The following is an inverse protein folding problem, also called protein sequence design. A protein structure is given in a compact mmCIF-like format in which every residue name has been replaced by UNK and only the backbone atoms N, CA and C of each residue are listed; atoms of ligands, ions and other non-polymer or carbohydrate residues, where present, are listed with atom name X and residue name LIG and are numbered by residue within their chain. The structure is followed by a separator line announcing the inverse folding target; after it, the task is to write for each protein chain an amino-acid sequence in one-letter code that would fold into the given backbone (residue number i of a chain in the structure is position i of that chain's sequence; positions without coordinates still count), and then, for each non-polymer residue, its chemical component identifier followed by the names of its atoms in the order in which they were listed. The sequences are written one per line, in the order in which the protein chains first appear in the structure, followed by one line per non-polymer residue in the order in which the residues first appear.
data_IF_862167744558
#
_entry.id   IF_862167744558
#
_cell.length_a   1.000
_cell.length_b   1.000
_cell.length_c   1.000
_cell.angle_alpha   90.00
_cell.angle_beta   90.00
_cell.angle_gamma   90.00
#
_symmetry.space_group_name_H-M   'P 1'
#
loop_
_entity.id
_entity.type
_entity.pdbx_description
1 polymer ?
#
# COMPACT_ATOMS: atom_id res chain seq x y z
N UNK A 1 -4.48 20.29 0.67
CA UNK A 1 -2.94 19.72 1.06
C UNK A 1 -3.94 18.08 2.35
N UNK A 2 -4.36 18.72 3.52
CA UNK A 2 -5.09 17.87 4.63
C UNK A 2 -6.00 16.87 3.93
N UNK A 3 -6.66 17.03 2.66
CA UNK A 3 -7.84 15.83 2.22
C UNK A 3 -6.81 15.22 1.29
N UNK A 4 -6.13 15.48 0.66
CA UNK A 4 -5.38 14.53 -0.23
C UNK A 4 -4.33 13.48 0.36
N UNK A 5 -4.04 13.89 1.88
CA UNK A 5 -3.03 13.48 3.12
C UNK A 5 -3.99 12.64 3.93
N UNK A 6 -5.12 13.16 3.94
CA UNK A 6 -6.21 12.30 4.66
C UNK A 6 -6.77 10.77 3.98
N UNK A 7 -6.98 11.45 2.07
CA UNK A 7 -7.80 10.26 1.35
C UNK A 7 -6.30 8.82 1.26
N UNK A 8 -4.84 9.30 1.13
CA UNK A 8 -4.04 8.25 1.14
C UNK A 8 -3.47 7.44 2.48
N UNK A 9 -4.01 7.98 3.19
CA UNK A 9 -3.84 7.38 4.91
C UNK A 9 -4.79 6.65 4.93
N UNK A 10 -6.03 6.76 4.43
CA UNK A 10 -7.83 6.17 4.33
C UNK A 10 -6.24 4.67 3.14
N UNK A 11 -6.17 4.98 2.15
CA UNK A 11 -6.20 3.80 1.51
C UNK A 11 -4.56 2.96 2.02
N UNK A 12 -3.89 3.77 2.23
CA UNK A 12 -2.86 2.74 2.91
C UNK A 12 -3.22 2.07 4.39
N UNK A 13 -4.21 2.60 4.88
CA UNK A 13 -4.35 1.52 6.41
C UNK A 13 -5.37 0.72 5.45
N UNK A 14 -6.28 0.48 4.24
CA UNK A 14 -7.05 -0.79 3.84
C UNK A 14 -5.85 -1.63 3.12
N UNK A 15 -4.88 -0.91 2.15
CA UNK A 15 -4.05 -2.03 2.39
C UNK A 15 -3.10 -2.50 3.14
N UNK A 16 -2.95 -1.91 4.21
CA UNK A 16 -1.98 -2.29 5.33
C UNK A 16 -2.97 -3.82 5.88
N UNK A 17 -4.49 -3.43 6.43
CA UNK A 17 -5.18 -4.49 6.66
C UNK A 17 -5.04 -5.50 5.60
N UNK A 18 -5.32 -5.29 4.34
CA UNK A 18 -5.17 -6.59 3.51
C UNK A 18 -3.80 -7.22 3.43
N UNK A 19 -2.96 -6.44 3.52
CA UNK A 19 -1.49 -7.63 3.47
C UNK A 19 -1.37 -7.90 5.16
N UNK A 20 -2.13 -7.05 6.04
CA UNK A 20 -1.49 -8.21 7.14
C UNK A 20 -2.53 -9.60 7.04
N UNK A 21 -3.81 -9.63 6.97
CA UNK A 21 -4.33 -10.75 6.57
C UNK A 21 -3.66 -11.55 5.34
N UNK A 22 -3.44 -10.83 4.39
CA UNK A 22 -2.86 -11.86 3.39
C UNK A 22 -1.30 -12.73 4.13
N UNK A 23 -0.66 -12.32 4.35
CA UNK A 23 0.94 -12.58 5.58
C UNK A 23 0.05 -13.74 6.15
N UNK A 24 -0.64 -13.64 6.55
CA UNK A 24 -1.60 -14.54 8.07
C UNK A 24 -1.33 -15.55 7.30
N UNK A 25 -2.95 -15.56 6.30
CA UNK A 25 -3.19 -16.62 5.60
C UNK A 25 -2.04 -17.62 4.23
N UNK A 26 -1.17 -16.48 4.40
CA UNK A 26 0.07 -17.18 3.55
C UNK A 26 0.81 -18.36 4.24
N UNK A 27 1.17 -17.37 5.98
CA UNK A 27 2.09 -18.29 6.52
C UNK A 27 1.28 -19.39 7.12
N UNK A 28 0.19 -19.30 7.36
CA UNK A 28 -0.83 -20.49 7.37
C UNK A 28 -1.08 -21.75 6.34
N UNK A 29 -0.58 -21.66 4.97
CA UNK A 29 -0.95 -21.91 3.72
C UNK A 29 -2.06 -22.67 3.70
N UNK A 30 -3.05 -21.05 3.65
CA UNK A 30 -4.60 -21.64 3.63
C UNK A 30 -4.95 -21.47 1.93
N UNK A 31 -6.47 -21.96 1.78
CA UNK A 31 -6.69 -22.16 0.36
C UNK A 31 -7.19 -20.92 0.07
N UNK A 32 -7.40 -19.32 1.18
CA UNK A 32 -7.47 -18.18 0.52
C UNK A 32 -6.52 -17.29 0.26
N UNK A 33 -4.91 -17.65 1.12
CA UNK A 33 -3.92 -17.17 0.85
C UNK A 33 -3.66 -16.86 -0.04
N UNK A 34 -3.95 -16.94 -1.91
CA UNK A 34 -3.96 -16.55 -2.77
C UNK A 34 -4.56 -15.39 -3.21
N UNK A 35 -5.85 -15.14 -2.94
CA UNK A 35 -7.14 -14.49 -3.49
C UNK A 35 -6.91 -13.23 -2.20
N UNK A 36 -6.56 -13.49 -0.71
CA UNK A 36 -5.66 -12.77 0.19
C UNK A 36 -4.62 -11.73 -0.67
N UNK A 37 -3.39 -12.67 -1.03
CA UNK A 37 -2.18 -12.04 -1.78
C UNK A 37 -2.49 -10.95 -3.05
N UNK A 38 -3.88 -10.95 -3.80
CA UNK A 38 -4.52 -10.42 -5.21
C UNK A 38 -4.84 -8.87 -4.07
N UNK A 39 -5.69 -9.10 -3.12
CA UNK A 39 -6.58 -7.91 -2.38
C UNK A 39 -5.52 -7.15 -2.11
N UNK A 40 -4.34 -7.80 -1.70
CA UNK A 40 -3.24 -6.75 -0.96
C UNK A 40 -2.89 -5.98 -2.04
N UNK A 41 -2.32 -6.85 -2.82
CA UNK A 41 -1.47 -6.17 -4.52
C UNK A 41 -2.67 -5.21 -4.92
N UNK A 42 -3.48 -5.33 -5.37
CA UNK A 42 -4.65 -4.47 -5.61
C UNK A 42 -4.58 -2.81 -4.35
N UNK A 43 -4.94 -3.19 -3.66
CA UNK A 43 -4.93 -2.12 -2.38
C UNK A 43 -3.22 -1.37 -2.73
N UNK A 44 -2.40 -2.14 -2.54
CA UNK A 44 -1.40 -1.51 -2.66
C UNK A 44 -1.25 -0.65 -4.01
N UNK A 45 -1.71 -1.12 -5.07
CA UNK A 45 -1.61 -0.24 -6.19
C UNK A 45 -2.36 1.03 -6.46
N UNK A 46 -3.48 0.87 -5.67
CA UNK A 46 -4.61 2.17 -5.45
C UNK A 46 -3.54 3.02 -4.45
N UNK A 47 -3.00 2.90 -3.38
CA UNK A 47 -2.12 3.27 -2.59
C UNK A 47 -1.25 3.96 -3.88
N UNK A 48 -0.69 3.59 -4.56
CA UNK A 48 0.50 3.69 -5.05
C UNK A 48 0.52 4.86 -6.32
N UNK A 49 -0.97 4.38 -6.79
CA UNK A 49 -1.91 5.38 -7.92
C UNK A 49 -2.00 6.69 -7.38
N UNK A 50 -2.66 6.70 -6.31
CA UNK A 50 -2.96 7.68 -5.32
C UNK A 50 -1.82 8.60 -5.11
N UNK A 51 -0.83 7.87 -4.47
CA UNK A 51 0.52 9.04 -4.39
C UNK A 51 1.23 9.69 -5.74
N UNK A 52 1.51 8.68 -6.48
CA UNK A 52 1.94 8.81 -7.51
C UNK A 52 0.95 10.20 -8.67
N UNK A 53 -0.19 10.04 -8.26
CA UNK A 53 -1.26 11.53 -8.89
C UNK A 53 -1.07 12.52 -8.46
N UNK A 54 -0.48 12.08 -7.15
CA UNK A 54 -0.68 13.61 -6.01
C UNK A 54 1.07 14.19 -6.19
N UNK A 55 2.15 13.27 -6.35
CA UNK A 55 3.37 13.82 -6.09
C UNK A 55 4.26 13.87 -7.97
N UNK A 56 3.45 13.82 -8.86
CA UNK A 56 3.49 14.50 -10.37
C UNK A 56 2.67 14.96 -10.77
N UNK A 57 2.27 15.77 -10.38
CA UNK A 57 1.04 16.60 -9.86
C UNK A 57 1.94 18.05 -9.84
N UNK A 58 1.11 19.28 -10.38
CA UNK A 58 1.47 20.41 -10.43
C UNK A 58 1.99 21.34 -9.52
N UNK A 59 1.00 20.77 -8.06
CA UNK A 59 1.21 21.78 -6.96
C UNK A 59 2.62 20.80 -6.05
N UNK A 60 3.68 21.76 -6.25
CA UNK A 60 4.86 20.85 -5.61
C UNK A 60 5.35 20.95 -3.74
N UNK A 61 4.36 22.07 -3.69
CA UNK A 61 4.57 22.06 -2.22
C UNK A 61 3.52 20.91 -1.51
N UNK A 62 2.52 20.23 -1.87
CA UNK A 62 2.04 19.15 -1.64
C UNK A 62 2.48 18.41 -2.42
N UNK A 63 3.74 18.16 -3.50
CA UNK A 63 4.00 16.93 -3.31
C UNK A 63 5.05 16.60 -2.02
N UNK A 64 5.44 17.72 -1.95
CA UNK A 64 7.05 17.57 -0.91
C UNK A 64 6.43 17.19 0.29
N UNK A 65 5.02 17.37 0.65
CA UNK A 65 4.43 17.28 1.86
C UNK A 65 4.25 15.68 2.28
N UNK A 66 3.43 15.74 0.99
CA UNK A 66 3.00 13.98 0.62
C UNK A 66 4.18 12.88 0.66
N UNK A 67 5.41 13.39 0.12
CA UNK A 67 6.61 12.40 0.67
C UNK A 67 6.92 12.08 1.81
N UNK A 68 7.14 13.75 2.76
CA UNK A 68 7.29 13.10 3.79
C UNK A 68 6.44 12.97 4.72
N UNK A 69 5.12 12.32 4.38
CA UNK A 69 4.16 12.38 5.47
C UNK A 69 3.93 11.08 5.22
N UNK A 70 4.02 10.35 4.23
CA UNK A 70 3.78 8.40 4.09
C UNK A 70 4.34 8.35 3.07
N UNK A 71 5.27 8.76 2.04
CA UNK A 71 5.94 8.03 1.22
C UNK A 71 6.46 7.20 1.59
N UNK A 72 7.51 6.98 3.03
CA UNK A 72 8.11 6.05 3.75
C UNK A 72 7.27 4.70 3.70
N UNK A 73 6.44 5.30 4.34
CA UNK A 73 5.35 4.14 5.03
C UNK A 73 4.88 2.85 3.51
N UNK A 74 4.75 3.73 2.25
CA UNK A 74 4.28 2.95 1.42
C UNK A 74 5.14 2.49 0.72
N UNK A 75 6.56 2.77 0.89
CA UNK A 75 7.75 1.75 0.19
C UNK A 75 7.99 0.55 1.46
N UNK A 76 7.64 0.98 2.50
CA UNK A 76 7.79 -0.12 3.71
C UNK A 76 6.62 -1.37 3.06
N UNK A 77 5.44 -1.00 2.70
CA UNK A 77 4.16 -1.75 2.52
C UNK A 77 4.75 -2.46 1.47
N UNK A 78 5.19 -2.16 0.37
CA UNK A 78 5.07 -2.26 -1.05
C UNK A 78 6.71 -3.66 -0.94
N UNK A 79 7.75 -3.08 -0.07
CA UNK A 79 8.93 -4.35 0.59
C UNK A 79 7.97 -5.41 1.07
N UNK A 80 6.74 -5.09 2.03
CA UNK A 80 6.35 -5.85 2.55
C UNK A 80 5.21 -7.24 1.59
N UNK A 81 4.78 -6.58 0.61
CA UNK A 81 4.10 -7.38 -0.14
C UNK A 81 4.98 -7.57 -1.13
N UNK A 82 6.16 -7.33 -1.86
CA UNK A 82 6.90 -8.09 -2.46
C UNK A 82 7.35 -9.81 -1.59
N UNK A 83 8.17 -9.32 -0.20
CA UNK A 83 8.65 -10.24 0.61
C UNK A 83 7.30 -11.59 0.16
N UNK A 84 6.32 -11.04 0.68
CA UNK A 84 4.75 -12.26 1.04
C UNK A 84 5.25 -12.79 -0.41
N UNK A 85 5.09 -12.63 -1.84
CA UNK A 85 4.84 -12.77 -2.33
C UNK A 85 6.18 -13.72 -3.04
N UNK A 86 7.39 -13.18 -2.33
CA UNK A 86 8.82 -14.47 -2.52
C UNK A 86 8.23 -15.76 -1.70
N UNK A 87 7.81 -15.71 -0.61
CA UNK A 87 7.49 -16.58 0.28
C UNK A 87 6.34 -17.88 -0.03
N UNK A 88 5.53 -16.99 -1.02
CA UNK A 88 4.74 -18.24 -1.50
C UNK A 88 4.81 -18.76 -2.83
N UNK A 89 6.13 -18.62 -3.28
CA UNK A 89 6.36 -19.35 -4.42
C UNK A 89 7.54 -20.71 -3.81
#
# INVERSE_FOLDING_TARGET
ADEAIEEITELYSTARDEFEMAMEETENKTIYAEADREAAREELTRVQEAYRSIVEGADTDLAEEVKRRIGQRIRELEAGVQNMEDIAM
#
